data_IF_378759254299
#
_entry.id   IF_378759254299
#
_cell.length_a   1.000
_cell.length_b   1.000
_cell.length_c   1.000
_cell.angle_alpha   90.00
_cell.angle_beta   90.00
_cell.angle_gamma   90.00
#
_symmetry.space_group_name_H-M   'P 1'
#
loop_
_entity.id
_entity.type
_entity.pdbx_description
1 polymer ?
#
# COMPACT_ATOMS: atom_id res chain seq x y z
N UNK A 1 -18.40 -9.01 17.56
CA UNK A 1 -18.91 -8.35 16.33
C UNK A 1 -19.59 -7.03 16.59
N UNK A 2 -20.68 -7.15 17.19
CA UNK A 2 -22.10 -5.90 17.43
C UNK A 2 -21.26 -4.83 18.21
N UNK A 3 -20.67 -5.12 19.46
CA UNK A 3 -20.41 -4.02 20.43
C UNK A 3 -19.14 -3.07 19.49
N UNK A 4 -18.19 -3.55 18.55
CA UNK A 4 -17.30 -3.03 17.88
C UNK A 4 -17.73 -2.56 16.98
N UNK A 5 -18.74 -2.89 16.13
CA UNK A 5 -19.77 -1.66 15.16
C UNK A 5 -20.14 -0.52 15.65
N UNK A 6 -21.15 -0.52 17.02
CA UNK A 6 -21.62 0.48 17.92
C UNK A 6 -20.37 1.30 18.10
N UNK A 7 -19.29 0.63 18.56
CA UNK A 7 -18.11 1.80 18.80
C UNK A 7 -17.80 2.55 17.27
N UNK A 8 -17.93 1.78 16.44
CA UNK A 8 -17.44 2.38 14.98
C UNK A 8 -18.67 3.95 14.60
N UNK A 9 -19.88 3.38 14.54
CA UNK A 9 -20.73 4.23 14.51
C UNK A 9 -20.64 5.28 15.49
N UNK A 10 -20.84 5.36 16.98
CA UNK A 10 -20.63 6.44 17.63
C UNK A 10 -19.30 7.13 17.07
N UNK A 11 -18.30 6.33 16.93
CA UNK A 11 -16.77 7.04 15.98
C UNK A 11 -17.25 7.90 15.18
N UNK A 12 -18.03 7.79 13.93
CA UNK A 12 -18.35 8.35 12.87
C UNK A 12 -19.65 9.27 12.83
N UNK A 13 -20.49 9.25 13.89
CA UNK A 13 -20.73 10.42 14.67
C UNK A 13 -20.34 12.02 14.94
N UNK A 14 -19.37 11.07 15.89
CA UNK A 14 -18.30 12.38 16.59
C UNK A 14 -17.55 13.06 15.30
N UNK A 15 -17.55 12.13 14.35
CA UNK A 15 -16.25 12.64 13.11
C UNK A 15 -17.80 13.54 12.17
N UNK A 16 -18.39 13.06 12.09
CA UNK A 16 -19.50 14.00 11.62
C UNK A 16 -19.88 15.16 12.33
N UNK A 17 -20.13 15.27 13.66
CA UNK A 17 -20.20 16.61 14.49
C UNK A 17 -18.53 17.82 14.52
N UNK A 18 -17.40 16.81 14.42
CA UNK A 18 -16.29 17.75 14.15
C UNK A 18 -16.26 18.30 13.05
N UNK A 19 -16.33 17.87 11.97
CA UNK A 19 -16.53 18.00 10.26
C UNK A 19 -17.31 19.15 10.17
N UNK A 20 -18.60 19.54 10.71
CA UNK A 20 -19.76 20.28 10.93
C UNK A 20 -19.11 21.35 11.55
N UNK A 21 -17.83 21.61 12.59
CA UNK A 21 -17.69 22.35 13.61
C UNK A 21 -16.71 23.59 12.88
N UNK A 22 -16.74 24.77 12.56
CA UNK A 22 -16.14 25.81 11.88
C UNK A 22 -14.26 25.80 12.23
N UNK A 23 -14.44 25.20 13.50
CA UNK A 23 -13.20 25.33 14.52
C UNK A 23 -12.25 24.73 13.91
N UNK A 24 -12.50 23.23 13.24
CA UNK A 24 -11.33 22.32 12.48
C UNK A 24 -10.92 22.52 11.10
N UNK A 25 -11.84 23.72 10.48
CA UNK A 25 -11.41 24.24 9.43
C UNK A 25 -9.82 24.88 9.23
N UNK A 26 -9.57 25.79 10.33
CA UNK A 26 -8.46 26.20 10.64
C UNK A 26 -7.26 25.46 9.92
N UNK A 27 -7.14 23.94 10.71
CA UNK A 27 -5.69 23.24 10.12
C UNK A 27 -6.34 22.43 8.82
N UNK A 28 -5.41 22.54 7.93
CA UNK A 28 -5.93 21.92 6.99
C UNK A 28 -5.75 20.29 7.02
N UNK A 29 -4.37 20.35 7.54
CA UNK A 29 -3.29 18.54 8.23
C UNK A 29 -4.76 18.20 8.57
N UNK A 30 -5.04 18.47 10.13
CA UNK A 30 -6.29 17.95 10.95
C UNK A 30 -7.53 17.83 9.75
N UNK A 31 -8.19 18.40 9.54
CA UNK A 31 -9.17 18.47 8.56
C UNK A 31 -9.32 17.46 7.76
N UNK A 32 -7.97 17.36 6.86
CA UNK A 32 -7.97 16.42 6.32
C UNK A 32 -7.95 14.69 6.67
N UNK A 33 -7.18 14.73 7.84
CA UNK A 33 -7.03 13.58 8.97
C UNK A 33 -8.46 13.07 9.42
N UNK A 34 -9.59 14.07 9.52
CA UNK A 34 -10.80 13.82 9.52
C UNK A 34 -11.59 13.16 8.44
N UNK A 35 -11.69 13.75 7.66
CA UNK A 35 -12.31 13.42 6.45
C UNK A 35 -12.10 11.88 5.81
N UNK A 36 -10.69 11.84 5.70
CA UNK A 36 -9.79 10.48 5.48
C UNK A 36 -10.94 8.90 6.24
N UNK A 37 -10.77 9.65 7.71
CA UNK A 37 -11.00 8.94 8.80
C UNK A 37 -12.41 8.52 8.70
N UNK A 38 -13.29 9.42 8.36
CA UNK A 38 -15.24 9.55 7.78
C UNK A 38 -14.99 8.83 6.68
N UNK A 39 -14.02 8.70 5.56
CA UNK A 39 -14.52 7.80 4.29
C UNK A 39 -14.45 6.67 4.70
N UNK A 40 -13.26 6.35 5.70
CA UNK A 40 -12.96 4.83 5.90
C UNK A 40 -14.07 4.38 6.94
N UNK A 41 -14.66 4.91 7.69
CA UNK A 41 -15.50 3.93 8.44
C UNK A 41 -16.95 4.07 7.62
N UNK A 42 -17.01 4.60 6.84
CA UNK A 42 -18.33 4.79 5.92
C UNK A 42 -19.16 4.10 5.44
N UNK A 43 -18.47 2.64 4.68
CA UNK A 43 -18.97 1.99 4.43
C UNK A 43 -19.33 0.83 5.44
N UNK A 44 -18.59 0.58 6.16
CA UNK A 44 -18.82 0.05 7.90
C UNK A 44 -20.53 0.20 8.58
N UNK A 45 -19.81 1.73 8.04
CA UNK A 45 -21.72 2.58 8.93
C UNK A 45 -22.58 1.95 7.88
N UNK A 46 -22.62 1.99 6.80
CA UNK A 46 -23.67 2.32 5.97
C UNK A 46 -24.40 0.54 6.32
N UNK A 47 -23.10 -0.43 6.15
CA UNK A 47 -23.64 -1.69 6.32
C UNK A 47 -24.45 -1.73 7.11
N UNK A 48 -24.00 -1.58 8.70
CA UNK A 48 -23.94 -1.58 10.01
C UNK A 48 -25.23 -1.32 9.54
N UNK A 49 -26.27 0.08 9.45
CA UNK A 49 -27.45 0.79 9.73
C UNK A 49 -28.06 -0.24 8.84
N UNK A 50 -28.22 -1.03 7.64
CA UNK A 50 -28.50 -1.74 6.74
C UNK A 50 -28.97 -2.67 7.35
N UNK A 51 -27.96 -3.51 8.40
CA UNK A 51 -28.18 -4.47 9.63
C UNK A 51 -29.21 -4.44 10.29
N UNK A 52 -28.72 -3.05 11.37
CA UNK A 52 -29.89 -2.69 11.99
C UNK A 52 -31.52 -2.38 11.78
N UNK A 53 -31.60 -1.60 10.43
CA UNK A 53 -33.17 -1.94 9.70
C UNK A 53 -33.36 -3.09 9.19
N UNK A 54 -32.35 -4.14 8.74
CA UNK A 54 -32.63 -5.32 8.56
C UNK A 54 -33.47 -6.24 9.47
N UNK A 55 -32.76 -6.33 11.01
CA UNK A 55 -33.27 -6.91 11.94
C UNK A 55 -34.49 -6.21 12.41
N UNK A 56 -34.62 -4.64 12.21
CA UNK A 56 -36.19 -4.85 12.94
C UNK A 56 -37.07 -4.72 11.88
N UNK A 57 -37.02 -5.00 10.38
CA UNK A 57 -38.15 -5.61 9.88
C UNK A 57 -38.46 -7.07 10.06
N UNK A 58 -37.29 -7.81 10.36
CA UNK A 58 -37.75 -9.39 10.97
C UNK A 58 -38.57 -9.42 11.89
N UNK A 59 -37.99 -8.60 12.81
CA UNK A 59 -39.00 -8.77 14.17
C UNK A 59 -40.52 -8.14 13.69
N UNK A 60 -40.59 -6.67 12.66
CA UNK A 60 -41.81 -6.77 12.67
C UNK A 60 -42.64 -7.79 11.76
N UNK A 61 -42.16 -8.55 10.86
CA UNK A 61 -42.81 -9.14 9.88
C UNK A 61 -42.94 -10.60 11.19
N UNK A 62 -42.01 -10.76 12.25
CA UNK A 62 -42.57 -12.08 13.10
C UNK A 62 -43.26 -11.87 14.17
N UNK A 63 -43.77 -10.48 14.64
CA UNK A 63 -44.89 -9.93 15.07
C UNK A 63 -46.92 -10.01 14.59
N UNK A 64 -46.28 -10.39 13.10
CA UNK A 64 -47.42 -9.96 11.81
C UNK A 64 -47.67 -11.42 11.76
N UNK A 65 -46.93 -12.70 11.81
CA UNK A 65 -47.23 -14.14 11.66
C UNK A 65 -48.68 -14.25 12.59
N UNK A 66 -48.91 -13.64 13.39
CA UNK A 66 -50.01 -13.87 13.93
C UNK A 66 -51.33 -13.24 13.39
N UNK A 67 -51.23 -12.47 12.70
CA UNK A 67 -52.78 -12.55 12.03
C UNK A 67 -52.79 -13.08 11.07
N UNK A 68 -53.74 -13.66 10.74
CA UNK A 68 -54.54 -14.13 9.63
C UNK A 68 -54.47 -13.46 8.22
N UNK A 69 -55.00 -12.46 8.01
CA UNK A 69 -55.12 -11.76 6.48
C UNK A 69 -53.52 -10.97 6.71
N UNK A 70 -52.56 -11.42 7.43
CA UNK A 70 -50.99 -10.66 6.72
C UNK A 70 -49.98 -11.82 7.17
N UNK A 71 -50.03 -12.94 7.66
CA UNK A 71 -49.70 -14.12 7.43
C UNK A 71 -48.61 -15.04 6.30
N UNK A 72 -48.99 -14.77 5.37
CA UNK A 72 -48.50 -14.84 3.94
C UNK A 72 -47.21 -14.15 3.40
N UNK A 73 -47.82 -12.65 3.42
CA UNK A 73 -46.70 -11.58 3.12
C UNK A 73 -45.81 -11.85 4.45
N UNK A 74 -46.10 -11.80 5.61
CA UNK A 74 -45.21 -11.70 7.06
C UNK A 74 -43.88 -12.71 7.08
N UNK A 75 -44.75 -13.84 6.64
CA UNK A 75 -43.84 -15.08 5.82
C UNK A 75 -42.63 -15.02 4.80
N UNK A 76 -43.32 -14.44 3.65
CA UNK A 76 -42.59 -13.78 2.58
C UNK A 76 -41.36 -12.77 2.77
N UNK A 77 -41.37 -11.92 3.66
CA UNK A 77 -40.69 -10.87 4.64
C UNK A 77 -40.14 -11.45 5.30
N UNK A 78 -40.28 -12.15 6.30
CA UNK A 78 -39.62 -13.14 7.36
C UNK A 78 -38.12 -13.34 6.41
N UNK A 79 -38.75 -14.72 5.24
CA UNK A 79 -37.69 -15.47 4.51
C UNK A 79 -36.40 -14.76 3.61
N UNK A 80 -37.62 -13.56 3.34
CA UNK A 80 -36.33 -12.63 2.39
C UNK A 80 -35.49 -11.82 3.42
N UNK A 81 -35.82 -11.37 4.64
CA UNK A 81 -35.04 -10.87 5.55
C UNK A 81 -33.83 -11.61 6.52
N UNK A 82 -34.23 -12.88 6.20
CA UNK A 82 -33.17 -13.63 6.56
C UNK A 82 -32.18 -13.89 5.68
N UNK A 83 -32.44 -13.85 4.72
CA UNK A 83 -31.10 -14.21 3.47
C UNK A 83 -30.56 -12.89 3.53
N UNK A 84 -30.96 -11.60 3.57
CA UNK A 84 -30.58 -10.27 3.39
C UNK A 84 -29.99 -10.14 4.89
N UNK A 85 -30.14 -10.41 6.04
CA UNK A 85 -29.18 -10.86 7.10
C UNK A 85 -28.00 -11.41 7.26
N UNK A 86 -27.82 -12.37 6.53
CA UNK A 86 -26.96 -13.32 6.22
C UNK A 86 -26.14 -12.73 5.36
N UNK A 87 -26.65 -12.46 4.39
CA UNK A 87 -25.63 -11.07 3.51
C UNK A 87 -25.35 -10.36 4.24
N UNK A 88 -25.63 -9.58 4.94
CA UNK A 88 -25.70 -8.68 5.69
C UNK A 88 -24.09 -8.57 6.56
N UNK A 89 -24.36 -9.78 7.58
CA UNK A 89 -23.18 -10.39 8.31
C UNK A 89 -22.14 -10.84 7.74
N UNK A 90 -21.93 -11.43 6.48
CA UNK A 90 -21.10 -11.78 6.03
C UNK A 90 -20.33 -10.47 5.16
N UNK A 91 -20.90 -9.50 4.55
CA UNK A 91 -20.69 -8.16 4.08
C UNK A 91 -19.82 -7.22 5.22
N UNK A 92 -20.07 -7.10 6.54
CA UNK A 92 -19.83 -6.65 7.87
C UNK A 92 -18.36 -7.47 8.37
N UNK A 93 -18.63 -8.73 8.23
CA UNK A 93 -17.04 -9.22 8.44
C UNK A 93 -15.75 -9.13 7.23
N UNK A 94 -16.32 -8.87 6.66
CA UNK A 94 -15.28 -8.81 4.98
C UNK A 94 -14.70 -6.92 5.57
N UNK A 95 -15.99 -6.30 6.08
CA UNK A 95 -15.88 -4.80 6.27
C UNK A 95 -14.76 -4.37 7.62
N UNK A 96 -15.07 -5.62 8.31
CA UNK A 96 -14.10 -4.95 9.60
C UNK A 96 -12.88 -5.57 9.56
N UNK A 97 -12.28 -6.66 8.43
CA UNK A 97 -11.04 -7.17 8.15
C UNK A 97 -10.36 -5.97 8.24
N UNK A 98 -9.10 -6.35 9.08
CA UNK A 98 -7.88 -5.58 8.71
C UNK A 98 -7.64 -4.94 7.76
N UNK A 99 -7.44 -3.92 7.04
CA UNK A 99 -7.17 -3.17 6.23
C UNK A 99 -5.85 -2.94 6.34
N UNK A 100 -4.96 -3.21 4.84
CA UNK A 100 -3.47 -2.57 4.81
C UNK A 100 -3.93 -0.74 4.49
N UNK A 101 -2.42 -0.30 5.79
CA UNK A 101 -2.34 1.15 5.95
C UNK A 101 -1.99 1.45 4.24
N UNK A 102 -1.73 0.96 3.05
CA UNK A 102 -1.13 1.26 2.47
C UNK A 102 -2.42 1.16 1.08
N UNK A 103 -3.29 0.29 1.18
CA UNK A 103 -4.16 0.61 0.77
C UNK A 103 -4.60 1.58 -0.56
N UNK A 104 -4.77 2.56 -0.03
CA UNK A 104 -5.00 4.29 -0.23
C UNK A 104 -3.52 4.81 -1.08
N UNK A 105 -2.62 4.40 -1.18
CA UNK A 105 -1.54 5.11 -1.51
C UNK A 105 -1.41 5.22 -2.95
N UNK A 106 -0.65 5.42 -3.48
CA UNK A 106 -0.01 5.28 -4.96
C UNK A 106 0.95 4.34 -5.32
N UNK A 107 0.97 3.98 -6.18
CA UNK A 107 1.91 2.91 -6.42
C UNK A 107 3.78 2.94 -7.33
N UNK A 108 4.60 2.46 -6.62
CA UNK A 108 5.71 2.57 -7.53
C UNK A 108 6.03 0.91 -7.72
N UNK A 109 5.64 0.95 -9.34
CA UNK A 109 5.50 -0.44 -10.35
C UNK A 109 6.72 -0.62 -10.51
N UNK A 110 7.97 -1.30 -10.50
CA UNK A 110 9.24 -1.72 -10.58
C UNK A 110 8.94 -3.06 -11.99
N UNK A 111 9.45 -3.31 -12.81
CA UNK A 111 9.36 -4.36 -13.67
C UNK A 111 10.93 -4.57 -13.93
N UNK A 112 11.30 -6.06 -14.05
CA UNK A 112 12.73 -6.14 -14.53
C UNK A 112 12.89 -7.36 -15.38
N UNK A 113 13.47 -7.59 -16.06
CA UNK A 113 13.94 -8.89 -16.59
C UNK A 113 14.19 -10.30 -15.57
N UNK A 114 13.96 -11.09 -15.74
CA UNK A 114 14.22 -12.48 -15.44
C UNK A 114 14.85 -13.19 -15.91
N UNK A 115 14.99 -14.77 -15.95
CA UNK A 115 16.06 -15.64 -16.77
C UNK A 115 15.10 -15.72 -18.01
N UNK A 116 15.97 -15.77 -18.97
CA UNK A 116 15.31 -15.56 -20.90
C UNK A 116 16.19 -14.71 -21.44
N UNK A 117 17.43 -14.23 -20.95
CA UNK A 117 17.76 -13.05 -22.29
C UNK A 117 16.89 -12.49 -22.65
N UNK A 118 16.89 -11.82 -24.07
CA UNK A 118 16.41 -11.01 -24.62
C UNK A 118 14.49 -11.09 -24.76
N UNK A 119 14.38 -12.33 -24.88
CA UNK A 119 12.89 -12.73 -24.84
C UNK A 119 12.41 -12.01 -23.01
N UNK A 120 12.96 -12.56 -21.87
CA UNK A 120 12.59 -11.32 -21.12
C UNK A 120 12.70 -10.17 -21.15
N UNK A 121 13.15 -9.56 -21.75
CA UNK A 121 12.69 -8.16 -21.87
C UNK A 121 12.34 -7.54 -22.63
N UNK A 122 11.67 -8.38 -23.54
CA UNK A 122 10.55 -8.16 -24.49
C UNK A 122 9.11 -8.47 -23.82
N UNK A 123 9.08 -9.70 -23.16
CA UNK A 123 8.02 -9.92 -22.33
C UNK A 123 8.30 -8.69 -20.94
N UNK A 124 9.03 -8.39 -20.45
CA UNK A 124 9.00 -7.30 -19.77
C UNK A 124 8.87 -6.49 -20.16
N UNK A 125 8.77 -5.91 -21.43
CA UNK A 125 7.64 -5.01 -22.19
C UNK A 125 6.09 -5.19 -22.66
N UNK A 126 6.15 -6.43 -22.95
CA UNK A 126 4.60 -6.81 -22.31
C UNK A 126 3.63 -6.54 -21.39
N UNK A 127 4.19 -6.62 -20.24
CA UNK A 127 4.20 -6.53 -18.69
C UNK A 127 3.76 -4.73 -18.65
N UNK A 128 4.78 -4.42 -19.19
CA UNK A 128 4.79 -3.22 -19.06
C UNK A 128 4.00 -2.27 -19.54
N UNK A 129 3.48 -2.20 -21.04
CA UNK A 129 2.47 -2.09 -21.70
C UNK A 129 0.80 -2.61 -20.95
N UNK A 130 0.78 -3.81 -20.46
CA UNK A 130 -0.04 -4.11 -19.96
C UNK A 130 -0.74 -3.38 -18.57
N UNK A 131 0.47 -3.05 -17.88
CA UNK A 131 -0.21 -2.09 -16.53
C UNK A 131 -0.21 -0.63 -16.92
N UNK A 132 0.20 -0.27 -18.03
CA UNK A 132 -0.20 1.22 -18.46
C UNK A 132 -1.58 1.14 -19.02
N UNK A 133 -2.29 -0.01 -19.81
CA UNK A 133 -3.32 0.34 -20.11
C UNK A 133 -4.73 0.04 -19.10
N UNK A 134 -3.95 -0.85 -18.44
CA UNK A 134 -4.95 -1.15 -16.50
C UNK A 134 -4.46 0.10 -16.14
N UNK A 135 -4.13 0.94 -15.87
CA UNK A 135 -3.50 1.94 -15.18
C UNK A 135 -5.26 3.05 -16.03
N UNK A 136 -4.78 3.06 -17.13
CA UNK A 136 -5.35 4.28 -17.85
C UNK A 136 -7.09 4.03 -17.83
N UNK A 137 -7.01 2.73 -18.14
CA UNK A 137 -8.45 2.35 -17.95
C UNK A 137 -9.47 2.40 -16.58
N UNK A 138 -8.39 2.85 -15.00
CA UNK A 138 -9.07 3.24 -14.23
C UNK A 138 -8.64 4.57 -13.70
N UNK A 139 -8.53 5.45 -15.02
CA UNK A 139 -8.43 6.46 -15.00
C UNK A 139 -7.23 7.10 -14.14
N UNK A 140 -5.94 6.11 -13.95
CA UNK A 140 -5.03 6.18 -13.34
C UNK A 140 -4.01 7.48 -14.09
N UNK A 141 -3.06 7.95 -13.54
CA UNK A 141 -2.09 8.98 -13.85
C UNK A 141 -0.68 8.24 -13.52
N UNK A 142 0.35 7.42 -14.54
CA UNK A 142 1.23 6.73 -14.82
C UNK A 142 2.13 8.04 -15.69
N UNK A 143 3.53 7.71 -14.41
CA UNK A 143 4.65 8.61 -14.83
C UNK A 143 5.70 7.74 -14.83
N UNK A 144 6.62 7.70 -16.03
CA UNK A 144 7.94 6.84 -15.98
C UNK A 144 8.84 7.73 -14.92
N UNK A 145 9.28 6.85 -13.82
CA UNK A 145 10.09 7.38 -13.12
C UNK A 145 12.00 6.51 -13.48
N UNK A 146 11.78 5.68 -14.37
CA UNK A 146 13.30 4.71 -14.92
C UNK A 146 12.85 4.01 -15.99
N UNK A 147 13.11 4.31 -16.89
CA UNK A 147 12.93 3.15 -18.22
C UNK A 147 14.02 2.70 -18.97
N UNK A 148 14.57 1.83 -18.89
CA UNK A 148 15.53 1.18 -19.50
C UNK A 148 15.67 -0.16 -20.89
N UNK A 149 15.51 0.69 -21.95
CA UNK A 149 15.24 0.10 -23.06
C UNK A 149 16.67 -0.92 -23.75
N UNK A 150 16.09 -2.11 -24.50
CA UNK A 150 16.84 -2.71 -25.14
C UNK A 150 16.93 -2.32 -26.92
N UNK A 151 18.24 -2.62 -27.34
CA UNK A 151 18.08 -2.28 -28.90
C UNK A 151 16.64 -2.97 -29.83
N UNK A 152 16.21 -3.73 -29.49
CA UNK A 152 15.09 -4.94 -29.61
C UNK A 152 13.70 -4.40 -29.74
N UNK A 153 13.41 -3.09 -28.54
CA UNK A 153 12.18 -2.99 -28.15
C UNK A 153 12.08 -3.59 -26.82
N UNK A 154 12.88 -4.85 -26.15
CA UNK A 154 12.86 -4.97 -24.71
C UNK A 154 12.91 -3.77 -23.87
N UNK A 155 12.29 -4.40 -22.87
CA UNK A 155 12.81 -3.48 -21.39
C UNK A 155 13.44 -4.41 -20.39
N UNK A 156 14.30 -3.81 -20.13
CA UNK A 156 15.68 -4.37 -18.84
C UNK A 156 14.83 -4.21 -17.85
N UNK A 157 14.54 -2.68 -17.33
CA UNK A 157 14.47 -2.30 -16.25
C UNK A 157 12.98 -1.40 -16.45
N UNK A 158 11.96 -1.20 -16.03
CA UNK A 158 10.90 -0.06 -15.91
C UNK A 158 10.61 0.18 -14.24
N UNK A 159 10.39 1.61 -14.14
CA UNK A 159 9.97 1.84 -12.56
C UNK A 159 8.66 2.77 -13.21
N UNK A 160 7.69 2.49 -12.77
CA UNK A 160 6.29 3.67 -13.02
C UNK A 160 5.33 4.14 -11.68
N UNK A 161 5.63 5.34 -11.30
CA UNK A 161 4.32 5.96 -10.83
C UNK A 161 2.89 6.00 -11.10
N UNK A 162 2.53 5.02 -10.09
CA UNK A 162 1.48 5.37 -10.95
C UNK A 162 0.07 5.35 -9.55
N UNK A 163 -0.23 6.63 -10.18
CA UNK A 163 -1.38 7.81 -8.87
C UNK A 163 -2.74 7.62 -9.11
N UNK A 164 -3.40 6.83 -8.12
CA UNK A 164 -5.04 7.05 -8.24
C UNK A 164 -5.76 6.35 -7.33
N UNK A 165 -7.04 6.74 -6.89
CA UNK A 165 -7.42 6.34 -5.69
C UNK A 165 -7.50 4.36 -5.67
N UNK A 166 -7.25 3.47 -4.83
CA UNK A 166 -7.07 2.62 -4.24
C UNK A 166 -6.03 1.15 -5.98
N UNK A 167 -5.06 2.39 -6.54
CA UNK A 167 -4.08 1.65 -7.26
C UNK A 167 -3.20 0.75 -6.45
N UNK A 168 -2.54 1.07 -4.74
CA UNK A 168 -1.95 0.05 -4.43
C UNK A 168 -2.91 -1.18 -3.65
N UNK A 169 -4.08 -1.06 -3.65
CA UNK A 169 -5.37 -1.99 -3.33
C UNK A 169 -5.45 -3.13 -4.31
N UNK A 170 -5.33 -2.80 -5.42
CA UNK A 170 -5.44 -3.14 -6.48
C UNK A 170 -4.42 -4.20 -7.04
N UNK A 171 -3.24 -3.41 -7.39
CA UNK A 171 -1.69 -3.78 -8.29
C UNK A 171 -0.88 -4.38 -6.43
N UNK A 172 -1.27 -4.47 -5.56
CA UNK A 172 0.12 -5.52 -5.01
C UNK A 172 -0.52 -6.70 -4.96
N UNK A 173 -1.58 -7.22 -5.60
CA UNK A 173 -0.96 -8.59 -5.96
C UNK A 173 -0.61 -9.24 -7.09
N UNK A 174 -0.36 -8.05 -7.76
CA UNK A 174 0.74 -8.08 -9.13
C UNK A 174 2.16 -8.81 -8.56
N UNK A 175 2.67 -8.59 -7.79
CA UNK A 175 4.41 -8.60 -7.09
C UNK A 175 4.59 -9.79 -7.22
N UNK A 176 5.42 -10.35 -7.89
CA UNK A 176 6.24 -11.72 -8.14
C UNK A 176 6.83 -11.75 -9.40
N UNK A 177 7.17 -13.23 -9.67
CA UNK A 177 7.79 -13.47 -11.23
C UNK A 177 6.65 -13.63 -11.82
N UNK A 178 6.86 -13.39 -12.83
CA UNK A 178 5.53 -13.77 -14.36
C UNK A 178 6.41 -14.56 -15.29
N UNK A 179 5.84 -15.69 -15.86
CA UNK A 179 6.57 -16.59 -16.81
C UNK A 179 5.54 -16.63 -17.82
N UNK A 180 6.28 -16.65 -19.03
CA UNK A 180 6.10 -16.48 -20.55
C UNK A 180 6.26 -18.04 -21.47
N UNK A 181 5.40 -18.36 -21.81
CA UNK A 181 5.77 -19.27 -22.89
C UNK A 181 5.16 -18.89 -24.35
N UNK A 182 6.45 -18.72 -25.44
CA UNK A 182 5.83 -18.32 -26.45
C UNK A 182 6.98 -18.73 -27.65
N UNK A 183 7.14 -18.80 -28.94
CA UNK A 183 7.77 -18.75 -29.71
C UNK A 183 8.38 -17.56 -29.62
N UNK A 184 9.74 -17.10 -29.17
CA UNK A 184 10.15 -15.78 -29.38
C UNK A 184 10.55 -15.21 -30.36
N UNK A 185 10.32 -13.77 -30.98
CA UNK A 185 10.91 -13.26 -32.31
C UNK A 185 11.99 -13.50 -32.62
N UNK A 186 12.83 -13.35 -31.67
CA UNK A 186 14.50 -14.05 -32.21
C UNK A 186 14.38 -15.37 -32.19
N UNK A 187 13.68 -15.94 -32.45
CA UNK A 187 13.71 -17.56 -32.52
C UNK A 187 13.39 -18.34 -33.67
N UNK A 188 14.57 -18.51 -34.54
CA UNK A 188 14.57 -18.97 -36.30
C UNK A 188 13.55 -20.57 -36.18
N UNK A 189 13.81 -21.76 -35.53
CA UNK A 189 13.61 -22.87 -34.96
C UNK A 189 11.68 -23.14 -34.38
N UNK A 190 11.56 -22.28 -34.48
CA UNK A 190 9.86 -22.74 -34.45
C UNK A 190 9.98 -23.13 -32.48
N UNK A 191 10.74 -23.31 -31.24
CA UNK A 191 10.67 -23.68 -30.26
C UNK A 191 10.31 -22.86 -29.45
N UNK A 192 9.05 -23.48 -28.39
CA UNK A 192 9.02 -22.44 -27.20
C UNK A 192 9.61 -22.27 -26.25
N UNK A 193 9.99 -21.49 -25.59
CA UNK A 193 10.71 -20.72 -24.77
C UNK A 193 9.58 -20.52 -23.36
N UNK A 194 10.67 -20.58 -22.33
CA UNK A 194 9.93 -19.85 -20.93
C UNK A 194 11.00 -19.13 -20.65
N UNK A 195 10.79 -17.79 -20.34
CA UNK A 195 11.02 -16.86 -19.53
C UNK A 195 10.42 -16.01 -18.71
N UNK A 196 11.20 -15.62 -17.85
CA UNK A 196 10.27 -15.05 -16.77
C UNK A 196 10.56 -13.39 -16.07
N UNK A 197 9.76 -12.42 -16.46
CA UNK A 197 10.17 -11.23 -15.82
C UNK A 197 9.56 -11.20 -14.42
N UNK A 198 10.11 -9.98 -13.27
CA UNK A 198 9.68 -10.05 -11.83
C UNK A 198 9.20 -8.64 -12.11
N UNK A 199 8.27 -8.54 -11.33
CA UNK A 199 7.23 -6.84 -10.71
C UNK A 199 7.69 -6.79 -9.23
N UNK A 200 7.78 -6.01 -8.97
CA UNK A 200 7.75 -5.33 -7.35
C UNK A 200 6.69 -4.23 -7.27
N UNK A 201 6.05 -4.44 -6.29
CA UNK A 201 4.75 -3.50 -6.39
C UNK A 201 5.02 -2.76 -5.11
N UNK A 202 5.55 -1.47 -4.85
CA UNK A 202 5.48 -0.78 -3.41
C UNK A 202 4.51 0.44 -3.03
N UNK A 203 3.92 0.69 -2.45
CA UNK A 203 3.50 2.02 -1.91
C UNK A 203 4.54 3.04 -2.09
N UNK A 204 3.78 4.25 -2.44
CA UNK A 204 4.69 5.43 -2.90
C UNK A 204 4.86 6.26 -1.24
N UNK A 205 6.06 6.33 -0.40
CA UNK A 205 6.49 7.05 0.76
C UNK A 205 6.41 8.43 0.79
N UNK A 206 5.87 8.81 1.94
CA UNK A 206 5.90 10.44 1.56
C UNK A 206 7.49 10.74 2.14
N UNK A 207 7.98 11.91 1.61
CA UNK A 207 9.36 12.61 2.07
C UNK A 207 9.37 12.12 3.43
N UNK A 208 10.52 12.06 3.46
CA UNK A 208 11.44 11.95 4.64
C UNK A 208 11.54 13.30 5.39
N UNK A 209 10.86 13.66 6.69
CA UNK A 209 10.89 14.40 7.05
C UNK A 209 11.52 14.46 8.72
N UNK A 210 12.42 15.59 9.35
CA UNK A 210 13.11 14.81 10.12
C UNK A 210 13.18 16.31 11.19
N UNK A 211 11.85 16.16 11.65
CA UNK A 211 11.76 16.69 13.28
C UNK A 211 12.66 16.72 14.24
N UNK A 212 13.46 17.73 14.40
CA UNK A 212 14.28 17.76 16.03
C UNK A 212 13.56 18.68 17.10
N UNK A 213 12.96 17.71 18.03
CA UNK A 213 12.30 18.65 19.33
C UNK A 213 13.40 19.07 20.37
N UNK A 214 13.45 20.07 20.65
CA UNK A 214 14.60 21.17 21.61
C UNK A 214 14.54 19.83 22.75
N UNK A 215 13.42 19.30 23.26
CA UNK A 215 13.63 18.51 24.50
C UNK A 215 14.23 17.25 24.01
N UNK A 216 14.41 16.66 23.20
CA UNK A 216 15.35 15.83 22.90
C UNK A 216 16.74 15.89 22.54
N UNK A 217 16.93 17.23 22.71
CA UNK A 217 18.23 17.28 22.74
C UNK A 217 18.44 17.67 24.49
N UNK A 218 19.83 17.16 24.27
CA UNK A 218 20.93 17.44 25.55
C UNK A 218 22.46 18.18 24.86
N UNK A 219 22.44 19.22 25.44
CA UNK A 219 23.29 20.25 24.36
C UNK A 219 24.33 20.59 25.89
N UNK A 220 25.42 20.71 25.94
CA UNK A 220 26.92 20.76 26.37
C UNK A 220 27.65 21.88 25.67
N UNK A 221 28.04 22.69 26.38
CA UNK A 221 29.16 23.50 26.48
C UNK A 221 30.53 23.03 26.92
N UNK A 222 31.60 23.22 25.91
CA UNK A 222 32.84 23.23 26.48
C UNK A 222 33.87 24.23 25.56
N UNK A 223 35.41 24.00 26.36
CA UNK A 223 36.11 24.86 25.92
C UNK A 223 37.00 23.74 24.65
N UNK A 224 37.31 24.69 23.61
CA UNK A 224 37.59 24.53 22.34
C UNK A 224 39.03 23.96 22.66
N UNK A 225 39.50 23.26 21.63
CA UNK A 225 40.44 22.24 21.79
C UNK A 225 41.65 22.59 20.90
N UNK A 226 43.05 23.02 20.75
CA UNK A 226 43.59 23.51 19.67
C UNK A 226 44.44 24.57 19.87
N UNK A 227 45.69 25.02 18.83
CA UNK A 227 46.30 26.09 18.86
C UNK A 227 46.04 27.39 18.73
N UNK A 228 45.84 27.92 20.19
CA UNK A 228 45.29 29.16 20.37
C UNK A 228 45.59 30.23 21.48
N UNK A 229 45.37 31.48 21.34
CA UNK A 229 45.65 32.06 22.48
C UNK A 229 44.47 32.21 23.77
N UNK A 230 44.92 33.26 24.68
CA UNK A 230 43.71 33.31 25.87
C UNK A 230 42.04 33.05 25.39
N UNK A 231 41.69 33.43 24.40
CA UNK A 231 40.04 33.23 24.22
C UNK A 231 39.93 31.64 23.82
N UNK A 232 40.52 30.83 23.51
CA UNK A 232 40.19 29.73 23.35
C UNK A 232 40.28 28.70 24.36
N UNK A 233 41.31 29.39 25.74
CA UNK A 233 41.30 28.29 26.95
C UNK A 233 40.51 29.18 27.88
N UNK A 234 39.99 30.27 27.86
CA UNK A 234 39.27 30.66 28.93
C UNK A 234 37.28 30.29 28.57
N UNK A 235 36.99 30.37 27.47
CA UNK A 235 35.85 30.62 26.61
C UNK A 235 35.25 29.33 26.44
N UNK A 236 34.04 29.03 26.88
CA UNK A 236 33.60 27.59 26.41
C UNK A 236 32.40 27.85 24.88
N UNK A 237 33.16 28.20 23.99
CA UNK A 237 32.85 28.00 22.55
C UNK A 237 32.33 26.98 21.79
N UNK A 238 32.87 26.13 22.20
CA UNK A 238 32.83 24.69 21.53
C UNK A 238 31.16 23.77 22.45
N UNK A 239 30.79 23.29 21.42
CA UNK A 239 29.25 22.78 21.45
C UNK A 239 29.27 21.55 21.34
N UNK A 240 28.83 20.33 22.00
CA UNK A 240 28.32 19.19 21.48
C UNK A 240 26.85 19.04 21.75
N UNK A 241 25.95 18.71 20.70
CA UNK A 241 24.40 18.45 20.82
C UNK A 241 24.42 17.02 20.69
N UNK A 242 23.87 16.51 21.61
CA UNK A 242 23.36 14.51 21.86
C UNK A 242 21.80 14.48 21.48
N UNK A 243 21.36 13.43 20.57
CA UNK A 243 20.26 13.75 20.40
C UNK A 243 19.77 12.23 21.00
N UNK A 244 18.93 12.50 22.20
CA UNK A 244 18.44 11.14 23.42
C UNK A 244 17.90 9.98 22.52
N UNK A 245 17.18 10.26 21.78
CA UNK A 245 16.51 9.24 20.94
C UNK A 245 17.25 8.35 20.49
N UNK A 246 18.28 8.91 19.18
CA UNK A 246 19.18 8.15 18.28
C UNK A 246 20.09 8.10 19.12
N UNK A 247 20.69 8.66 20.13
CA UNK A 247 22.13 8.65 20.64
C UNK A 247 23.25 9.49 19.73
N UNK A 248 22.61 9.63 18.78
CA UNK A 248 23.43 10.49 17.28
C UNK A 248 24.30 11.96 18.30
N UNK A 249 25.92 12.34 18.28
CA UNK A 249 26.73 13.42 19.09
C UNK A 249 26.90 13.84 17.68
N UNK A 250 26.90 14.91 17.75
CA UNK A 250 27.55 16.02 17.08
C UNK A 250 28.37 17.10 17.96
N UNK A 251 29.75 17.37 17.37
CA UNK A 251 30.44 18.59 17.79
C UNK A 251 30.93 19.77 17.04
N UNK A 252 31.09 20.31 17.28
CA UNK A 252 31.43 22.01 16.55
C UNK A 252 32.15 22.85 17.27
N UNK A 253 33.04 23.01 17.30
CA UNK A 253 34.20 23.95 17.87
C UNK A 253 34.74 24.98 16.62
N UNK A 254 34.52 25.29 15.43
CA UNK A 254 35.27 25.77 14.41
C UNK A 254 35.15 27.41 14.38
N UNK A 255 33.97 27.63 15.31
CA UNK A 255 34.14 29.16 15.39
C UNK A 255 34.28 29.64 16.58
N UNK A 256 34.77 31.07 16.86
CA UNK A 256 34.89 31.78 18.13
C UNK A 256 33.51 31.94 18.86
N UNK A 257 32.19 31.95 17.92
CA UNK A 257 30.84 32.48 18.53
C UNK A 257 30.36 30.99 18.99
N UNK A 258 29.78 31.04 20.19
CA UNK A 258 29.08 29.57 21.05
C UNK A 258 27.71 29.34 20.26
N UNK A 259 27.44 30.60 19.79
CA UNK A 259 25.90 30.93 18.96
C UNK A 259 26.02 30.10 17.58
N UNK A 260 27.16 30.72 16.82
CA UNK A 260 27.33 30.02 15.63
C UNK A 260 27.62 28.04 15.12
N UNK A 261 28.44 27.86 16.54
CA UNK A 261 28.68 26.83 16.88
C UNK A 261 27.57 25.96 17.30
N UNK A 262 26.61 26.77 17.67
CA UNK A 262 25.24 25.54 17.71
C UNK A 262 24.60 25.66 16.43
N UNK A 263 24.55 26.94 15.92
CA UNK A 263 23.90 26.46 14.36
C UNK A 263 24.03 25.73 13.97
N UNK A 264 25.33 26.06 13.64
CA UNK A 264 26.37 24.72 12.54
C UNK A 264 26.20 23.13 13.68
N UNK A 265 26.23 23.10 14.50
CA UNK A 265 26.01 21.53 15.28
C UNK A 265 24.16 21.00 14.69
N UNK A 266 23.26 21.91 15.26
CA UNK A 266 21.87 21.74 14.87
C UNK A 266 21.80 21.18 12.79
N UNK A 267 22.79 22.06 12.32
CA UNK A 267 22.49 21.70 10.42
C UNK A 267 23.34 20.37 10.79
N UNK A 268 24.32 20.12 11.10
CA UNK A 268 24.62 18.67 11.08
C UNK A 268 24.12 17.88 11.97
N UNK A 269 23.73 17.70 12.65
CA UNK A 269 22.53 17.08 13.55
C UNK A 269 21.67 16.78 12.84
N UNK A 270 20.73 17.74 11.88
CA UNK A 270 19.65 17.50 11.17
C UNK A 270 20.02 16.84 9.74
N UNK A 271 20.96 17.13 8.78
CA UNK A 271 21.79 16.14 8.29
C UNK A 271 22.13 14.66 8.43
N UNK A 272 22.58 14.24 9.73
CA UNK A 272 22.62 12.88 10.01
C UNK A 272 21.79 12.06 10.50
N UNK A 273 20.55 12.55 10.82
CA UNK A 273 19.59 12.27 11.24
C UNK A 273 18.55 12.08 10.12
N UNK A 274 18.52 13.04 9.06
CA UNK A 274 18.37 12.51 7.79
C UNK A 274 18.55 11.62 7.04
N UNK A 275 20.20 11.41 7.03
CA UNK A 275 20.71 10.90 6.63
C UNK A 275 20.34 9.01 6.68
N UNK A 276 20.45 8.84 8.44
CA UNK A 276 20.02 7.84 8.51
C UNK A 276 18.64 7.08 8.69
N UNK A 277 17.93 8.32 8.68
CA UNK A 277 15.94 7.89 8.57
C UNK A 277 16.18 7.51 6.88
N UNK A 278 17.12 8.18 6.22
CA UNK A 278 16.73 8.13 4.63
C UNK A 278 17.48 6.80 4.73
N UNK A 279 18.43 5.96 4.97
CA UNK A 279 19.04 4.87 4.91
C UNK A 279 18.09 3.54 5.23
N UNK A 280 17.37 3.91 6.74
CA UNK A 280 16.70 3.08 7.28
C UNK A 280 15.23 2.80 6.06
N UNK A 281 14.69 3.82 5.67
CA UNK A 281 13.45 3.51 4.69
C UNK A 281 14.12 2.90 3.19
N UNK A 282 15.07 3.11 2.81
CA UNK A 282 15.66 2.67 1.26
C UNK A 282 15.98 1.33 1.71
N UNK A 283 16.54 0.43 2.95
CA UNK A 283 16.79 -0.75 3.54
C UNK A 283 15.82 -1.12 4.03
N UNK A 284 14.30 -0.69 4.09
CA UNK A 284 13.43 -1.21 4.05
C UNK A 284 12.58 -1.35 2.86
N UNK A 285 12.90 -0.50 1.51
CA UNK A 285 12.01 -0.69 0.54
C UNK A 285 12.97 -1.86 -0.35
N UNK A 286 14.30 -2.13 0.28
CA UNK A 286 14.85 -2.83 -0.80
C UNK A 286 15.07 -3.94 0.27
N UNK A 287 14.24 -4.69 1.46
CA UNK A 287 14.08 -5.75 1.76
C UNK A 287 12.34 -6.25 1.57
N UNK A 288 11.95 -5.51 1.41
CA UNK A 288 10.37 -5.83 0.86
C UNK A 288 10.27 -6.17 -0.46
N UNK A 289 11.12 -5.25 -1.18
CA UNK A 289 11.19 -5.50 -2.90
C UNK A 289 11.96 -7.07 -2.78
N UNK A 290 12.92 -7.22 -2.56
CA UNK A 290 13.61 -8.51 -2.13
C UNK A 290 12.42 -9.90 -1.91
N UNK A 291 11.82 -9.90 -0.77
CA UNK A 291 10.73 -10.60 -0.40
C UNK A 291 9.88 -10.72 -1.46
N UNK A 292 9.31 -9.96 -2.39
CA UNK A 292 8.69 -9.81 -3.30
C UNK A 292 8.75 -10.63 -4.43
N UNK A 293 10.16 -10.23 -5.17
CA UNK A 293 10.72 -10.64 -6.36
C UNK A 293 11.50 -12.28 -6.66
N UNK A 294 11.74 -12.42 -4.72
CA UNK A 294 12.99 -14.00 -5.00
C UNK A 294 14.26 -13.49 -5.58
N UNK A 295 14.19 -14.96 -5.86
CA UNK A 295 15.37 -15.13 -6.90
C UNK A 295 15.09 -14.39 -8.57
N UNK A 296 13.66 -14.75 -8.71
CA UNK A 296 13.32 -14.15 -10.29
C UNK A 296 13.03 -15.93 -11.56
N UNK A 297 13.51 -16.76 -10.73
CA UNK A 297 13.73 -18.69 -11.24
C UNK A 297 12.06 -18.64 -11.79
N UNK A 298 12.04 -19.74 -12.69
CA UNK A 298 10.86 -19.88 -13.42
C UNK A 298 10.00 -20.87 -12.14
N UNK A 299 10.50 -21.34 -11.46
CA UNK A 299 9.63 -22.04 -10.52
C UNK A 299 9.04 -21.22 -9.04
N UNK A 300 9.18 -20.25 -9.18
CA UNK A 300 8.34 -19.48 -8.24
C UNK A 300 7.60 -18.26 -8.66
N UNK A 301 7.29 -18.49 -9.90
CA UNK A 301 6.34 -17.69 -10.57
C UNK A 301 4.71 -17.94 -9.79
N UNK A 302 4.05 -16.68 -9.85
CA UNK A 302 2.86 -16.62 -9.56
C UNK A 302 2.09 -16.67 -10.41
N UNK A 303 2.12 -16.07 -11.91
CA UNK A 303 1.60 -16.39 -13.25
C UNK A 303 2.08 -16.92 -14.48
N UNK A 304 1.84 -17.64 -15.29
CA UNK A 304 1.84 -18.32 -16.70
C UNK A 304 1.43 -17.73 -17.51
N UNK A 305 1.73 -16.96 -18.36
CA UNK A 305 1.22 -16.35 -20.25
C UNK A 305 1.84 -17.58 -20.98
N UNK A 306 0.51 -18.31 -21.19
CA UNK A 306 0.76 -19.27 -22.39
C UNK A 306 0.12 -18.60 -23.63
N UNK A 307 0.70 -18.72 -24.72
CA UNK A 307 0.50 -18.35 -26.06
C UNK A 307 -0.18 -19.23 -26.72
N UNK A 308 0.67 -20.29 -27.12
CA UNK A 308 0.52 -21.55 -27.70
C UNK A 308 -1.12 -22.20 -27.35
N UNK A 309 -1.65 -22.31 -26.23
CA UNK A 309 -2.73 -22.27 -25.57
C UNK A 309 -3.87 -21.21 -24.92
N UNK A 310 -3.24 -19.47 -25.83
CA UNK A 310 -4.34 -18.70 -25.75
C UNK A 310 -4.22 -18.36 -24.10
N UNK A 311 -3.73 -19.12 -23.27
CA UNK A 311 -4.39 -19.03 -21.40
C UNK A 311 -3.46 -18.01 -20.84
N UNK A 312 -3.69 -17.31 -19.83
CA UNK A 312 -3.53 -17.06 -18.59
C UNK A 312 -3.60 -18.00 -16.83
N UNK A 313 -2.64 -18.05 -16.38
CA UNK A 313 -2.85 -19.23 -15.53
C UNK A 313 -2.60 -18.26 -13.87
N UNK A 314 -2.88 -18.07 -13.40
CA UNK A 314 -2.27 -17.45 -11.75
C UNK A 314 -2.61 -19.15 -10.76
N UNK A 315 -1.40 -19.23 -10.57
CA UNK A 315 -1.06 -20.34 -9.56
C UNK A 315 -1.03 -20.90 -8.29
N UNK A 316 -1.50 -19.03 -7.80
CA UNK A 316 -1.50 -19.02 -6.20
C UNK A 316 -3.40 -19.69 -5.69
N UNK A 317 -3.93 -19.03 -6.29
CA UNK A 317 -5.73 -19.39 -6.47
C UNK A 317 -6.39 -20.27 -7.44
N UNK A 318 -4.86 -21.06 -8.74
CA UNK A 318 -5.19 -21.77 -9.65
C UNK A 318 -6.63 -21.54 -10.76
N UNK A 319 -6.61 -20.13 -11.00
CA UNK A 319 -7.27 -19.66 -11.98
C UNK A 319 -6.44 -19.52 -13.01
N UNK A 320 -7.41 -20.32 -13.98
CA UNK A 320 -6.97 -20.41 -15.81
C UNK A 320 -8.08 -19.61 -16.50
N UNK A 321 -7.70 -18.34 -16.85
CA UNK A 321 -8.79 -17.85 -18.25
C UNK A 321 -8.13 -17.60 -19.41
N UNK A 322 -9.03 -18.29 -20.58
CA UNK A 322 -8.51 -18.36 -21.38
C UNK A 322 -8.77 -17.02 -22.42
N UNK A 323 -8.26 -16.23 -22.79
CA UNK A 323 -8.40 -15.01 -22.75
C UNK A 323 -6.85 -13.87 -22.92
N UNK A 324 -5.72 -14.40 -22.94
CA UNK A 324 -4.51 -14.11 -22.84
C UNK A 324 -4.58 -12.59 -23.59
N UNK A 325 -4.83 -12.56 -24.83
CA UNK A 325 -4.60 -11.36 -25.69
C UNK A 325 -5.26 -9.94 -24.53
N UNK A 326 -6.55 -10.28 -24.25
CA UNK A 326 -7.01 -9.29 -23.30
C UNK A 326 -6.68 -9.07 -22.18
N UNK A 327 -6.05 -10.18 -21.27
CA UNK A 327 -5.21 -9.41 -20.39
C UNK A 327 -3.76 -8.80 -20.60
N UNK A 328 -3.41 -8.97 -21.41
CA UNK A 328 -2.10 -8.43 -22.29
C UNK A 328 -2.49 -6.74 -22.25
N UNK A 329 -3.60 -6.81 -23.15
CA UNK A 329 -4.17 -5.47 -23.08
C UNK A 329 -5.26 -4.71 -21.90
N UNK A 330 -4.51 -5.17 -20.65
CA UNK A 330 -4.54 -4.66 -19.56
C UNK A 330 -6.23 -5.23 -19.00
N UNK A 331 -7.05 -5.97 -19.39
CA UNK A 331 -8.17 -6.55 -18.54
C UNK A 331 -7.61 -7.63 -17.30
N UNK A 332 -6.92 -7.14 -16.24
CA UNK A 332 -6.83 -7.69 -14.91
C UNK A 332 -7.92 -7.55 -14.23
N UNK A 333 -8.95 -7.18 -14.24
CA UNK A 333 -10.06 -6.65 -13.03
C UNK A 333 -10.26 -8.35 -12.37
N UNK A 334 -10.59 -9.51 -13.32
CA UNK A 334 -11.20 -10.57 -12.81
C UNK A 334 -10.09 -11.48 -12.28
N UNK A 335 -8.64 -11.12 -12.47
CA UNK A 335 -8.01 -12.07 -11.71
C UNK A 335 -7.53 -11.49 -10.29
N UNK A 336 -7.15 -10.02 -10.60
CA UNK A 336 -7.42 -9.46 -9.20
C UNK A 336 -8.49 -9.33 -8.27
N UNK A 337 -10.14 -9.31 -8.75
CA UNK A 337 -10.91 -9.35 -7.90
C UNK A 337 -11.09 -11.06 -6.94
N UNK A 338 -10.50 -11.91 -8.17
CA UNK A 338 -10.40 -13.40 -7.27
C UNK A 338 -9.05 -13.43 -6.50
N UNK A 339 -8.20 -12.52 -6.43
CA UNK A 339 -6.80 -12.88 -5.52
C UNK A 339 -7.46 -12.44 -4.34
N UNK A 340 -8.12 -10.86 -4.54
CA UNK A 340 -8.49 -10.31 -3.43
C UNK A 340 -9.94 -10.80 -2.42
N UNK A 341 -10.93 -11.68 -3.49
CA UNK A 341 -11.61 -12.35 -2.34
C UNK A 341 -10.73 -13.56 -1.50
N UNK A 342 -9.66 -14.14 -2.62
CA UNK A 342 -8.96 -15.48 -1.64
C UNK A 342 -8.07 -14.87 -0.46
N UNK A 343 -7.81 -13.33 -0.69
CA UNK A 343 -7.32 -12.90 0.58
C UNK A 343 -7.87 -12.32 1.50
N UNK A 344 -9.22 -12.05 1.34
CA UNK A 344 -10.27 -12.37 2.44
C UNK A 344 -10.95 -13.08 3.07
N UNK A 345 -10.81 -14.46 2.14
CA UNK A 345 -11.15 -15.55 2.81
C UNK A 345 -10.25 -15.80 3.48
N UNK A 346 -9.15 -15.78 3.14
CA UNK A 346 -8.10 -16.50 4.44
C UNK A 346 -7.63 -15.55 5.69
N UNK A 347 -7.87 -14.37 5.31
CA UNK A 347 -8.36 -13.39 6.94
C UNK A 347 -9.26 -13.88 7.60
N UNK A 348 -10.56 -13.99 6.75
CA UNK A 348 -11.67 -14.19 8.05
C UNK A 348 -11.02 -15.66 8.58
N UNK A 349 -10.70 -16.95 7.99
CA UNK A 349 -10.03 -17.91 8.47
C UNK A 349 -9.07 -17.59 9.15
N UNK A 350 -8.25 -16.97 9.65
CA UNK A 350 -7.21 -16.57 10.58
C UNK A 350 -8.17 -15.65 11.97
N UNK A 351 -8.86 -14.80 11.20
CA UNK A 351 -9.60 -14.30 12.49
C UNK A 351 -10.74 -15.17 13.39
N UNK A 352 -10.93 -16.16 12.80
CA UNK A 352 -12.04 -17.46 13.50
C UNK A 352 -10.98 -18.24 13.93
N UNK A 353 -9.58 -18.43 13.96
CA UNK A 353 -8.88 -18.98 14.66
C UNK A 353 -8.28 -18.63 15.71
N UNK A 354 -7.67 -17.19 15.95
CA UNK A 354 -7.82 -16.61 16.83
C UNK A 354 -8.62 -15.95 18.03
N UNK A 355 -9.97 -16.22 17.77
CA UNK A 355 -11.24 -16.23 18.35
C UNK A 355 -11.82 -17.03 19.49
#
# INVERSE_FOLDING_TARGET
MLEKLRQIENRYSELESKLADPAYYSDPAVFTGLCREQRELQPVVEAYRAYVDCEAQIAQAQALLGDPELHEIAREELESGKTRRAELEQTLRVLLLPRDPNDDRNVILELRTGVGGEESALFAHSLYRMYTMYADAHGWKTEIANLNETELGGVREASLLISGQGAYSRLKFESGVHRVQRVPETETGGRIHTSTATVAVLPEMDAVEVHIDPKDLQIDTYRSSGAGGQHVNKTESAIRITHLPTGTVVECQDERSQYKNKDRAMKILASRLYAAESARQSAERSAERRSQVGTGMRNERIRTYNFPQGRVTDHRIGLTLYKLNQVLDGDLDEIIDALTLADQAEKLRASVEEA
#
